data_IF_423535574625
#
_entry.id   IF_423535574625
#
_cell.length_a   1.000
_cell.length_b   1.000
_cell.length_c   1.000
_cell.angle_alpha   90.00
_cell.angle_beta   90.00
_cell.angle_gamma   90.00
#
_symmetry.space_group_name_H-M   'P 1'
#
loop_
_entity.id
_entity.type
_entity.pdbx_description
1 polymer ?
#
# COMPACT_ATOMS: atom_id res chain seq x y z
N UNK A 1 2.34 -5.99 4.85
CA UNK A 1 1.39 -6.75 4.32
C UNK A 1 1.29 -7.15 2.83
N UNK A 2 1.08 -8.30 2.84
CA UNK A 2 1.71 -9.22 1.56
C UNK A 2 0.00 -9.20 0.72
N UNK A 3 -0.15 -8.62 -0.42
CA UNK A 3 -0.71 -8.06 -1.01
C UNK A 3 -1.29 -9.62 -1.97
N UNK A 4 0.01 -10.33 -2.17
CA UNK A 4 -0.18 -11.72 -3.16
C UNK A 4 -0.60 -12.56 -2.44
N UNK A 5 -1.54 -13.07 -2.28
CA UNK A 5 -2.48 -13.87 -1.62
C UNK A 5 -1.87 -15.70 -2.14
N UNK A 6 -1.37 -15.31 -2.96
CA UNK A 6 -1.16 -16.86 -3.55
C UNK A 6 -2.66 -17.29 -4.23
N UNK A 7 -3.51 -16.63 -4.81
CA UNK A 7 -4.47 -16.64 -5.65
C UNK A 7 -4.08 -16.29 -7.31
N UNK A 8 -2.98 -15.70 -7.71
CA UNK A 8 -2.90 -15.67 -8.76
C UNK A 8 -1.79 -16.24 -9.54
N UNK A 9 -2.23 -17.50 -9.48
CA UNK A 9 -0.98 -18.32 -9.93
C UNK A 9 -1.13 -18.58 -11.33
N UNK A 10 -2.06 -18.04 -11.71
CA UNK A 10 -2.66 -17.94 -12.95
C UNK A 10 -1.66 -17.88 -14.03
N UNK A 11 -1.61 -18.37 -15.26
CA UNK A 11 -0.51 -18.52 -16.28
C UNK A 11 -0.74 -17.17 -16.56
N UNK A 12 -2.04 -16.84 -16.78
CA UNK A 12 -2.43 -15.45 -17.80
C UNK A 12 -2.77 -13.99 -16.88
N UNK A 13 -2.19 -14.40 -16.01
CA UNK A 13 -2.20 -13.00 -15.23
C UNK A 13 -1.84 -11.60 -15.97
N UNK A 14 -2.40 -10.89 -16.65
CA UNK A 14 -2.29 -9.38 -17.01
C UNK A 14 -1.59 -8.62 -16.30
N UNK A 15 -0.82 -7.38 -16.76
CA UNK A 15 -0.79 -6.60 -15.98
C UNK A 15 -1.58 -5.95 -15.39
N UNK A 16 -2.89 -5.21 -16.31
CA UNK A 16 -3.59 -4.34 -15.71
C UNK A 16 -4.70 -5.18 -15.20
N UNK A 17 -4.94 -6.48 -14.71
CA UNK A 17 -5.47 -7.20 -13.92
C UNK A 17 -4.66 -7.37 -12.45
N UNK A 18 -3.09 -7.39 -12.37
CA UNK A 18 -2.47 -7.30 -11.22
C UNK A 18 -2.70 -5.74 -10.79
N UNK A 19 -2.75 -4.74 -11.74
CA UNK A 19 -2.56 -3.42 -11.35
C UNK A 19 -4.06 -2.67 -10.52
N UNK A 20 -4.73 -3.58 -11.46
CA UNK A 20 -6.21 -3.24 -10.64
C UNK A 20 -6.25 -4.07 -9.33
N UNK A 21 -5.52 -5.19 -8.91
CA UNK A 21 -5.58 -5.91 -7.77
C UNK A 21 -5.07 -4.90 -6.82
N UNK A 22 -3.70 -4.55 -6.89
CA UNK A 22 -3.12 -3.24 -6.73
C UNK A 22 -3.57 -2.14 -5.89
N UNK A 23 -4.65 -1.53 -7.19
CA UNK A 23 -5.05 -0.47 -6.75
C UNK A 23 -6.34 -1.23 -5.33
N UNK A 24 -6.94 -1.94 -5.81
CA UNK A 24 -8.04 -2.11 -5.30
C UNK A 24 -7.59 -2.38 -3.73
N UNK A 25 -6.22 -3.06 -3.28
CA UNK A 25 -5.70 -3.45 -2.24
C UNK A 25 -5.48 -2.26 -1.31
N UNK A 26 -4.34 -0.85 -1.77
CA UNK A 26 -4.19 0.43 -1.77
C UNK A 26 -4.93 1.05 -1.00
N UNK A 27 -6.48 1.37 -1.55
CA UNK A 27 -7.79 1.76 -1.10
C UNK A 27 -7.88 0.86 0.84
N UNK A 28 -8.47 -0.70 0.49
CA UNK A 28 -8.19 -1.39 1.53
C UNK A 28 -7.39 -0.42 2.33
N UNK A 29 -6.46 -1.12 1.93
CA UNK A 29 -4.90 -1.13 3.04
C UNK A 29 -4.98 0.15 3.99
N UNK A 30 -5.14 1.84 2.97
CA UNK A 30 -5.10 3.13 3.38
C UNK A 30 -6.33 3.01 4.45
N UNK A 31 -7.60 2.60 4.12
CA UNK A 31 -8.83 2.51 5.22
C UNK A 31 -8.90 1.67 6.65
N UNK A 32 -7.59 0.58 6.19
CA UNK A 32 -7.56 0.03 7.55
C UNK A 32 -6.74 0.36 8.79
N UNK A 33 -6.03 1.15 8.25
CA UNK A 33 -4.70 1.87 8.69
C UNK A 33 -5.50 2.56 9.54
N UNK A 34 -6.57 3.18 8.76
CA UNK A 34 -7.35 4.51 9.62
C UNK A 34 -7.64 3.73 10.62
N UNK A 35 -9.09 2.62 10.46
CA UNK A 35 -10.34 2.52 11.26
C UNK A 35 -8.89 1.79 12.79
N UNK A 36 -8.04 1.09 12.20
CA UNK A 36 -7.10 0.45 13.57
C UNK A 36 -5.79 1.25 13.93
N UNK A 37 -5.85 2.42 13.57
CA UNK A 37 -5.17 3.40 14.27
C UNK A 37 -3.59 2.47 14.31
N UNK A 38 -3.32 2.00 13.06
CA UNK A 38 -2.32 1.58 12.80
C UNK A 38 -0.89 2.41 12.70
N UNK A 39 0.20 2.54 13.61
CA UNK A 39 1.36 3.54 13.61
C UNK A 39 2.75 2.46 13.43
N UNK A 40 3.24 3.76 13.18
CA UNK A 40 4.86 2.72 12.94
C UNK A 40 5.13 2.68 11.25
N UNK A 41 6.00 1.71 11.23
CA UNK A 41 6.50 1.68 9.82
C UNK A 41 5.98 0.85 9.18
N UNK A 42 5.10 0.80 8.39
CA UNK A 42 4.09 -0.07 7.42
C UNK A 42 4.92 -0.40 6.11
N UNK A 43 4.95 -1.82 5.69
CA UNK A 43 5.25 -2.08 4.17
C UNK A 43 4.36 -2.80 3.75
N UNK A 44 4.24 -2.75 2.27
CA UNK A 44 3.55 -3.23 1.92
C UNK A 44 4.12 -4.32 0.99
N UNK A 45 3.63 -5.21 0.76
CA UNK A 45 4.00 -6.29 -0.55
C UNK A 45 3.53 -6.31 -2.09
N UNK A 46 3.32 -5.57 -2.52
CA UNK A 46 2.38 -5.44 -3.84
C UNK A 46 2.73 -6.46 -4.33
N UNK A 47 1.84 -7.00 -5.56
CA UNK A 47 1.83 -7.96 -6.97
C UNK A 47 3.06 -7.56 -7.51
N UNK A 48 3.87 -7.76 -8.21
CA UNK A 48 4.82 -7.15 -8.95
C UNK A 48 4.16 -6.45 -10.22
N UNK A 49 4.63 -5.57 -10.20
CA UNK A 49 3.97 -4.49 -11.63
C UNK A 49 5.11 -4.27 -12.64
N UNK A 50 4.99 -5.02 -13.75
CA UNK A 50 5.96 -4.98 -15.01
C UNK A 50 6.40 -3.42 -15.55
N UNK A 51 5.32 -2.96 -15.53
CA UNK A 51 5.30 -1.69 -16.13
C UNK A 51 5.46 -0.36 -14.62
N UNK A 52 6.82 0.63 -14.96
CA UNK A 52 6.88 1.41 -14.04
C UNK A 52 6.46 2.41 -13.66
N UNK A 53 5.19 2.90 -14.89
CA UNK A 53 3.75 3.83 -14.41
C UNK A 53 3.03 3.55 -13.92
N UNK A 54 2.44 2.32 -13.89
CA UNK A 54 2.07 1.32 -12.66
C UNK A 54 2.60 1.50 -11.24
N UNK A 55 3.25 1.22 -11.26
CA UNK A 55 4.46 1.22 -9.99
C UNK A 55 3.74 2.68 -9.64
N UNK A 56 4.27 3.98 -10.11
CA UNK A 56 4.15 5.55 -9.82
C UNK A 56 2.73 5.24 -9.51
N UNK A 57 1.51 4.85 -10.65
CA UNK A 57 0.31 5.29 -10.22
C UNK A 57 0.00 5.08 -8.80
N UNK A 58 0.05 3.10 -8.40
CA UNK A 58 -0.26 3.04 -7.30
C UNK A 58 0.65 3.69 -5.92
N UNK A 59 1.63 4.09 -6.11
CA UNK A 59 2.26 5.07 -5.31
C UNK A 59 1.71 6.61 -4.34
N UNK A 60 1.02 6.81 -5.65
CA UNK A 60 0.11 8.32 -5.75
C UNK A 60 -1.21 8.26 -5.67
N UNK A 61 -1.97 7.01 -5.81
CA UNK A 61 -2.94 7.01 -5.29
C UNK A 61 -2.39 6.86 -3.69
N UNK A 62 -2.07 5.57 -3.37
CA UNK A 62 -1.59 5.47 -1.89
C UNK A 62 -1.20 7.14 -1.20
N UNK A 63 -0.59 8.18 -1.74
CA UNK A 63 -0.41 9.05 -1.25
C UNK A 63 -1.73 10.15 -1.13
N UNK A 64 -2.34 10.02 -2.23
CA UNK A 64 -3.96 10.38 -2.01
C UNK A 64 -4.51 9.70 -0.90
N UNK A 65 -4.59 8.45 -0.94
CA UNK A 65 -5.93 8.10 -0.01
C UNK A 65 -5.34 8.35 1.60
N UNK A 66 -3.91 8.49 1.49
CA UNK A 66 -3.49 8.69 3.20
C UNK A 66 -4.00 10.41 3.12
N UNK A 67 -3.82 11.13 2.27
CA UNK A 67 -4.29 12.48 2.06
C UNK A 67 -5.33 12.55 3.59
N UNK A 68 -6.46 11.74 3.45
CA UNK A 68 -7.96 11.83 4.18
C UNK A 68 -7.39 11.05 5.25
N UNK A 69 -6.38 11.31 5.81
CA UNK A 69 -6.49 10.48 7.31
C UNK A 69 -5.95 11.56 7.94
N UNK A 70 -5.95 11.94 9.76
CA UNK A 70 -5.98 12.76 10.36
C UNK A 70 -4.55 12.47 10.99
N UNK A 71 -4.09 11.12 10.97
CA UNK A 71 -2.57 10.94 11.55
C UNK A 71 -1.87 11.26 10.48
N UNK A 72 -0.60 11.79 10.67
CA UNK A 72 0.79 12.20 9.94
C UNK A 72 1.16 10.95 9.25
N UNK A 73 1.42 11.37 8.35
CA UNK A 73 1.70 9.54 7.18
C UNK A 73 2.69 10.38 6.17
N UNK A 74 3.83 9.13 5.96
CA UNK A 74 5.08 9.69 5.11
C UNK A 74 5.10 8.76 4.37
N UNK A 75 4.67 8.77 2.82
CA UNK A 75 5.30 7.45 1.94
C UNK A 75 6.17 7.72 1.51
N UNK A 76 7.48 6.44 1.95
CA UNK A 76 8.66 7.09 1.22
C UNK A 76 8.52 6.38 -0.33
N UNK A 77 7.93 5.45 -0.94
CA UNK A 77 7.89 4.82 -1.58
C UNK A 77 8.76 3.62 -2.05
N UNK A 78 9.10 2.68 -3.16
CA UNK A 78 9.09 1.88 -3.55
C UNK A 78 10.50 1.54 -3.01
N UNK A 79 11.13 0.13 -2.58
CA UNK A 79 12.32 -0.11 -1.99
C UNK A 79 13.22 -0.72 -2.95
N UNK A 80 14.32 -0.87 -2.85
CA UNK A 80 15.50 -1.72 -3.61
C UNK A 80 14.80 -3.18 -3.85
N UNK A 81 13.93 -3.55 -3.10
CA UNK A 81 13.14 -5.01 -2.71
C UNK A 81 11.92 -4.92 -3.49
N UNK A 82 11.97 -3.56 -3.65
CA UNK A 82 10.05 -3.87 -4.68
C UNK A 82 9.14 -3.60 -3.22
N UNK A 83 9.54 -3.24 -2.23
CA UNK A 83 8.39 -2.99 -1.46
C UNK A 83 8.03 -1.60 -1.48
N UNK A 84 6.65 -1.62 -0.75
CA UNK A 84 6.35 -0.27 -0.77
C UNK A 84 6.01 0.23 0.90
N UNK A 85 7.24 1.36 1.49
CA UNK A 85 7.23 1.70 2.94
C UNK A 85 6.43 3.02 2.79
N UNK A 86 6.33 3.34 4.19
CA UNK A 86 5.51 4.26 4.43
C UNK A 86 5.45 4.52 6.20
N UNK A 87 5.62 5.62 6.97
CA UNK A 87 4.91 5.18 8.28
C UNK A 87 3.66 6.16 8.33
N UNK A 88 3.45 5.85 9.77
CA UNK A 88 1.53 6.25 10.48
C UNK A 88 2.29 6.55 11.75
N UNK A 89 1.49 7.59 12.08
CA UNK A 89 1.60 7.63 13.47
C UNK A 89 0.50 7.77 14.18
N UNK A 90 0.53 7.29 15.22
CA UNK A 90 -0.95 6.65 15.54
C UNK A 90 -1.63 8.18 16.40
N UNK A 91 -2.65 8.12 16.12
CA UNK A 91 -3.38 9.20 16.37
C UNK A 91 -4.19 9.29 18.10
N UNK A 92 -3.96 8.37 18.44
CA UNK A 92 -4.19 8.04 19.59
C UNK A 92 -3.31 7.44 20.68
N UNK A 93 -2.44 8.41 21.68
CA UNK A 93 -1.44 8.05 21.76
C UNK A 93 -1.61 7.08 23.28
N UNK A 94 -1.75 5.66 24.11
CA UNK A 94 -2.04 5.20 24.42
C UNK A 94 -0.69 5.24 25.64
N UNK A 95 0.06 6.37 25.70
CA UNK A 95 0.89 6.38 26.56
C UNK A 95 0.68 5.83 27.49
N UNK A 96 0.59 5.35 27.44
CA UNK A 96 0.55 4.95 27.98
C UNK A 96 1.51 4.33 28.09
#
# INVERSE_FOLDING_TARGET
IDVNSGKFTGKSTLEETIYKVNYEATIEIAKQLRLRDIGGIIIIDYIDMLKPENKEKIENLLKECLKQDRAKTQVEGFTNLNLMELTRKHICSHNS
#
